data_IF_123298883043
#
_entry.id   IF_123298883043
#
_cell.length_a   1.000
_cell.length_b   1.000
_cell.length_c   1.000
_cell.angle_alpha   90.00
_cell.angle_beta   90.00
_cell.angle_gamma   90.00
#
_symmetry.space_group_name_H-M   'P 1'
#
loop_
_entity.id
_entity.type
_entity.pdbx_description
1 polymer ?
#
# COMPACT_ATOMS: atom_id res chain seq x y z
N UNK A 1 -12.63 8.19 24.65
CA UNK A 1 -11.62 8.44 23.46
C UNK A 1 -10.95 8.32 23.36
N UNK A 2 -10.36 8.64 24.78
CA UNK A 2 -8.59 8.99 24.27
C UNK A 2 -8.26 7.23 24.50
N UNK A 3 -8.60 6.11 25.55
CA UNK A 3 -8.07 4.88 25.23
C UNK A 3 -8.20 4.21 24.05
N UNK A 4 -9.48 4.46 22.85
CA UNK A 4 -9.93 3.61 21.41
C UNK A 4 -8.73 4.80 20.44
N UNK A 5 -8.32 5.96 20.51
CA UNK A 5 -7.49 6.43 19.89
C UNK A 5 -5.71 5.66 20.19
N UNK A 6 -5.92 5.45 21.53
CA UNK A 6 -4.82 4.94 21.56
C UNK A 6 -4.51 3.44 21.12
N UNK A 7 -5.38 3.10 21.41
CA UNK A 7 -5.21 1.07 21.01
C UNK A 7 -5.36 1.36 19.30
N UNK A 8 -6.55 2.17 18.28
CA UNK A 8 -6.48 2.20 16.85
C UNK A 8 -5.12 2.88 16.36
N UNK A 9 -4.14 3.88 17.27
CA UNK A 9 -2.94 4.21 17.00
C UNK A 9 -1.62 3.15 17.06
N UNK A 10 -1.60 2.21 17.97
CA UNK A 10 -1.02 0.80 18.29
C UNK A 10 -1.14 0.11 17.28
N UNK A 11 -2.43 -0.29 17.06
CA UNK A 11 -2.81 -1.11 15.89
C UNK A 11 -2.61 -0.61 14.36
N UNK A 12 -2.29 0.33 14.11
CA UNK A 12 -1.48 1.01 12.93
C UNK A 12 -0.37 0.59 13.01
N UNK A 13 0.71 1.15 13.74
CA UNK A 13 1.93 0.89 14.10
C UNK A 13 2.37 -0.62 14.11
N UNK A 14 1.75 -1.00 14.90
CA UNK A 14 2.22 -3.02 14.52
C UNK A 14 2.21 -3.23 13.16
N UNK A 15 1.26 -3.16 12.25
CA UNK A 15 1.14 -3.49 11.20
C UNK A 15 2.39 -3.10 10.35
N UNK A 16 2.59 -1.78 10.78
CA UNK A 16 3.85 -1.34 10.15
C UNK A 16 5.07 -1.93 10.40
N UNK A 17 5.53 -2.38 11.71
CA UNK A 17 6.58 -3.45 11.63
C UNK A 17 6.37 -4.92 11.17
N UNK A 18 5.24 -5.05 10.50
CA UNK A 18 5.23 -6.70 10.06
C UNK A 18 5.56 -6.69 8.70
N UNK A 19 6.60 -7.15 7.95
CA UNK A 19 6.63 -7.33 6.49
C UNK A 19 5.85 -8.53 5.99
N UNK A 20 4.79 -8.79 6.37
CA UNK A 20 3.60 -9.69 5.45
C UNK A 20 1.91 -9.14 5.98
N UNK A 21 1.45 -8.87 4.87
CA UNK A 21 -0.27 -8.37 4.69
C UNK A 21 -0.35 -9.34 5.35
N UNK A 22 -1.45 -9.31 6.35
CA UNK A 22 -2.85 -10.29 7.02
C UNK A 22 -3.10 -10.34 5.69
N UNK A 23 -4.17 -11.46 5.76
CA UNK A 23 -5.16 -12.35 4.72
C UNK A 23 -6.25 -11.61 4.76
N UNK A 24 -7.33 -11.53 4.05
CA UNK A 24 -8.56 -10.56 3.45
C UNK A 24 -9.27 -11.54 4.87
N UNK A 25 -9.15 -12.80 4.95
CA UNK A 25 -10.03 -13.22 5.81
C UNK A 25 -9.91 -12.77 7.37
N UNK A 26 -8.58 -12.32 7.54
CA UNK A 26 -7.82 -12.16 9.06
C UNK A 26 -8.22 -10.55 9.11
N UNK A 27 -8.12 -10.06 8.49
CA UNK A 27 -8.36 -8.45 8.45
C UNK A 27 -10.51 -8.41 8.44
N UNK A 28 -11.07 -9.42 7.79
CA UNK A 28 -12.17 -9.30 8.11
C UNK A 28 -12.68 -9.96 9.55
N UNK A 29 -12.03 -10.70 9.94
CA UNK A 29 -11.92 -11.06 11.14
C UNK A 29 -11.87 -10.49 12.86
N UNK A 30 -10.54 -9.44 12.03
CA UNK A 30 -10.14 -8.51 13.24
C UNK A 30 -11.35 -7.33 13.52
N UNK A 31 -12.16 -6.74 12.38
CA UNK A 31 -12.67 -5.48 12.21
C UNK A 31 -14.55 -6.31 12.84
N UNK A 32 -14.53 -7.57 12.54
CA UNK A 32 -15.97 -8.50 12.80
C UNK A 32 -15.59 -8.30 14.72
N UNK A 33 -13.94 -8.78 15.17
CA UNK A 33 -13.99 -8.43 16.69
C UNK A 33 -14.03 -7.77 16.90
N UNK A 34 -13.02 -6.28 16.60
CA UNK A 34 -13.66 -4.84 17.04
C UNK A 34 -14.91 -4.40 17.24
N UNK A 35 -15.95 -4.38 16.47
CA UNK A 35 -17.33 -4.61 16.81
C UNK A 35 -18.27 -5.34 17.82
N UNK A 36 -17.59 -6.37 17.55
CA UNK A 36 -18.25 -7.80 19.01
C UNK A 36 -17.73 -6.40 20.50
N UNK A 37 -16.22 -6.51 20.42
CA UNK A 37 -15.77 -5.83 21.34
C UNK A 37 -16.20 -4.39 21.94
N UNK A 38 -17.14 -4.17 21.11
CA UNK A 38 -17.39 -2.27 21.35
C UNK A 38 -18.66 -2.77 21.79
N UNK A 39 -19.61 -3.72 21.06
CA UNK A 39 -21.02 -3.78 21.53
C UNK A 39 -20.87 -4.70 22.82
N UNK A 40 -19.49 -5.23 23.12
CA UNK A 40 -19.84 -5.64 25.13
C UNK A 40 -19.26 -4.80 25.56
N UNK A 41 -18.78 -3.79 25.40
CA UNK A 41 -17.99 -2.76 26.18
C UNK A 41 -19.26 -1.51 26.60
N UNK A 42 -20.55 -1.88 25.69
CA UNK A 42 -21.87 -0.92 26.20
C UNK A 42 -22.30 -1.76 27.29
N UNK A 43 -22.33 -2.88 27.32
CA UNK A 43 -22.63 -4.30 28.67
C UNK A 43 -21.92 -4.28 29.90
N UNK A 44 -21.05 -3.72 29.55
CA UNK A 44 -19.72 -3.59 30.85
C UNK A 44 -19.92 -2.24 31.99
N UNK A 45 -20.10 -2.46 33.27
CA UNK A 45 -20.45 -1.70 34.63
C UNK A 45 -19.28 -1.28 35.08
N UNK A 46 -18.36 -2.52 34.73
CA UNK A 46 -16.69 -1.97 35.37
C UNK A 46 -15.88 -0.87 34.61
N UNK A 47 -15.46 0.20 35.20
CA UNK A 47 -14.83 0.96 34.46
C UNK A 47 -13.67 1.06 34.01
N UNK A 48 -12.32 -0.12 34.77
CA UNK A 48 -11.16 -0.31 34.20
C UNK A 48 -11.56 -1.31 32.88
N UNK A 49 -12.36 -2.39 33.14
CA UNK A 49 -12.68 -3.90 31.54
C UNK A 49 -13.26 -2.45 30.59
N UNK A 50 -13.75 -1.93 31.15
CA UNK A 50 -14.88 -0.60 29.59
C UNK A 50 -13.37 -0.17 29.08
N UNK A 51 -12.27 -0.06 29.48
CA UNK A 51 -11.30 0.86 28.83
C UNK A 51 -10.34 0.15 28.54
N UNK A 52 -9.99 -1.09 28.85
CA UNK A 52 -9.65 -2.04 27.86
C UNK A 52 -10.46 -2.64 27.12
N UNK A 53 -10.99 -2.66 27.43
CA UNK A 53 -12.00 -3.57 26.03
C UNK A 53 -12.00 -2.79 25.00
N UNK A 54 -12.37 -1.09 25.17
CA UNK A 54 -12.30 -0.06 24.05
C UNK A 54 -10.88 -0.04 23.29
N UNK A 55 -10.43 -0.04 23.94
CA UNK A 55 -8.74 0.09 23.62
C UNK A 55 -8.16 -0.88 22.55
N UNK A 56 -8.60 -2.23 23.40
CA UNK A 56 -8.10 -3.30 22.63
C UNK A 56 -9.39 -3.37 21.37
N UNK A 57 -10.33 -2.92 20.64
CA UNK A 57 -11.21 -2.84 20.22
C UNK A 57 -10.78 -1.66 18.78
N UNK A 58 -10.19 -0.74 19.78
CA UNK A 58 -9.20 0.74 18.79
C UNK A 58 -8.07 -0.04 17.88
N UNK A 59 -7.54 -0.67 19.02
CA UNK A 59 -6.44 -2.07 18.37
C UNK A 59 -6.56 -2.67 17.23
N UNK A 60 -7.22 -3.35 17.23
CA UNK A 60 -8.35 -4.29 16.49
C UNK A 60 -9.05 -3.51 14.85
N UNK A 61 -9.66 -2.15 15.17
CA UNK A 61 -9.80 -1.76 14.42
C UNK A 61 -8.72 -0.90 13.54
N UNK A 62 -7.84 -0.33 14.18
CA UNK A 62 -6.72 0.60 13.59
C UNK A 62 -5.71 -0.37 12.73
N UNK A 63 -5.55 -1.70 13.01
CA UNK A 63 -4.91 -3.20 12.32
C UNK A 63 -5.69 -2.75 11.29
N UNK A 64 -7.00 -3.46 11.33
CA UNK A 64 -8.01 -3.94 10.07
C UNK A 64 -8.15 -3.17 9.01
N UNK A 65 -7.99 -1.88 9.57
CA UNK A 65 -7.68 -0.23 8.90
C UNK A 65 -6.33 -0.64 7.52
N UNK A 66 -5.33 -0.03 8.59
CA UNK A 66 -4.23 -0.11 7.81
C UNK A 66 -3.95 -1.14 7.08
N UNK A 67 -4.18 -2.65 7.29
CA UNK A 67 -4.32 -3.67 6.27
C UNK A 67 -5.02 -3.42 4.82
N UNK A 68 -6.24 -3.03 5.33
CA UNK A 68 -7.40 -3.05 3.85
C UNK A 68 -6.92 -1.85 3.04
N UNK A 69 -6.24 -0.51 3.73
CA UNK A 69 -5.45 0.09 2.98
C UNK A 69 -4.10 -0.33 2.58
N UNK A 70 -3.44 -0.89 2.99
CA UNK A 70 -2.35 -1.83 2.54
C UNK A 70 -2.58 -2.51 1.39
N UNK A 71 -4.02 -3.30 1.65
CA UNK A 71 -3.85 -4.13 0.14
C UNK A 71 -4.37 -3.37 -0.50
N UNK A 72 -5.66 -2.70 -0.84
CA UNK A 72 -5.75 -1.10 -1.69
C UNK A 72 -4.90 -0.83 -2.42
N UNK A 73 -3.58 -0.69 -1.72
CA UNK A 73 -2.35 0.35 -2.53
C UNK A 73 -1.56 -0.77 -3.12
N UNK A 74 -1.04 -2.04 -2.87
CA UNK A 74 -0.34 -2.59 -2.91
C UNK A 74 -1.20 -3.93 -4.29
N UNK A 75 -2.48 -3.60 -4.47
CA UNK A 75 -3.14 -4.35 -5.15
C UNK A 75 -2.74 -4.57 -6.83
N UNK A 76 -2.82 -3.02 -7.16
CA UNK A 76 -1.98 -2.87 -8.77
C UNK A 76 -0.38 -3.30 -8.88
N UNK A 77 0.13 -4.67 -9.02
CA UNK A 77 0.59 -5.27 -8.86
C UNK A 77 1.29 -5.42 -10.58
N UNK A 78 2.43 -5.32 -10.75
CA UNK A 78 2.89 -6.01 -12.14
C UNK A 78 2.89 -7.66 -12.26
N UNK A 79 2.20 -7.86 -13.02
CA UNK A 79 1.73 -9.52 -13.40
C UNK A 79 3.43 -10.11 -13.64
N UNK A 80 3.61 -10.98 -12.66
CA UNK A 80 4.86 -11.84 -12.40
C UNK A 80 5.36 -11.95 -14.07
N UNK A 81 4.28 -12.31 -15.07
CA UNK A 81 4.43 -12.89 -16.35
C UNK A 81 5.44 -11.87 -17.04
N UNK A 82 4.98 -10.60 -16.71
CA UNK A 82 5.36 -9.15 -17.71
C UNK A 82 7.04 -8.77 -17.04
N UNK A 83 7.20 -9.36 -16.11
CA UNK A 83 8.60 -9.65 -15.74
C UNK A 83 9.53 -9.50 -16.45
N UNK A 84 10.64 -8.88 -16.77
CA UNK A 84 12.05 -9.12 -17.19
C UNK A 84 11.26 -8.92 -19.33
N UNK A 85 10.55 -8.64 -19.66
CA UNK A 85 9.89 -8.47 -21.13
C UNK A 85 9.93 -7.28 -21.09
N UNK A 86 9.99 -6.38 -22.39
CA UNK A 86 9.72 -5.13 -22.76
C UNK A 86 8.43 -5.25 -23.57
N UNK A 87 7.95 -3.89 -22.67
CA UNK A 87 6.45 -3.57 -22.72
C UNK A 87 6.38 -2.14 -23.37
N UNK A 88 5.48 -1.91 -23.98
CA UNK A 88 5.08 -0.67 -25.20
C UNK A 88 4.36 -0.44 -24.38
N UNK A 89 4.45 1.02 -23.65
CA UNK A 89 3.38 1.73 -23.14
C UNK A 89 3.18 3.22 -23.78
N UNK A 90 2.02 3.88 -23.83
CA UNK A 90 1.53 4.59 -23.53
C UNK A 90 1.06 5.68 -22.29
N UNK A 91 2.02 6.73 -22.06
CA UNK A 91 1.10 7.46 -20.49
C UNK A 91 2.16 9.23 -20.56
N UNK A 92 1.68 9.42 -19.20
CA UNK A 92 2.11 11.03 -18.98
C UNK A 92 3.36 11.18 -17.85
N UNK A 93 4.22 11.72 -18.20
CA UNK A 93 5.67 11.95 -17.22
C UNK A 93 4.95 12.79 -16.11
N UNK A 94 4.73 12.35 -15.12
CA UNK A 94 3.64 12.84 -13.93
C UNK A 94 4.80 13.44 -13.02
N UNK A 95 6.11 13.16 -13.00
CA UNK A 95 7.15 14.34 -12.33
C UNK A 95 8.39 14.39 -13.19
N UNK A 96 8.68 15.30 -12.75
CA UNK A 96 9.92 16.43 -13.46
C UNK A 96 11.26 14.86 -13.25
N UNK A 97 12.34 14.72 -14.53
CA UNK A 97 13.07 13.96 -14.63
C UNK A 97 14.34 14.49 -13.26
N UNK A 98 14.15 13.01 -12.68
CA UNK A 98 15.23 13.17 -11.63
C UNK A 98 16.51 12.40 -12.21
N UNK A 99 17.90 13.14 -12.18
CA UNK A 99 19.08 12.98 -12.29
C UNK A 99 20.14 11.86 -11.42
N UNK A 100 20.83 11.64 -11.55
CA UNK A 100 21.26 10.54 -10.61
C UNK A 100 22.44 10.15 -11.22
N UNK A 101 23.66 10.00 -10.21
CA UNK A 101 25.27 9.18 -10.65
C UNK A 101 24.95 8.09 -11.51
N UNK A 102 23.55 7.56 -11.53
CA UNK A 102 23.79 6.10 -12.78
C UNK A 102 22.53 6.54 -13.69
N UNK A 103 22.08 7.85 -13.57
CA UNK A 103 21.06 8.00 -14.89
C UNK A 103 20.06 8.86 -14.51
N UNK A 104 18.84 8.46 -15.26
CA UNK A 104 17.54 9.67 -14.90
C UNK A 104 16.46 9.04 -14.74
N UNK A 105 15.32 8.94 -13.90
CA UNK A 105 14.36 8.27 -13.05
C UNK A 105 13.11 9.22 -13.50
N UNK A 106 12.31 9.06 -13.86
CA UNK A 106 10.48 9.30 -13.80
C UNK A 106 9.84 8.99 -13.51
N UNK A 107 8.24 9.10 -13.13
CA UNK A 107 7.03 8.52 -12.90
C UNK A 107 6.34 8.81 -14.33
N UNK A 108 5.63 7.74 -14.26
CA UNK A 108 5.01 7.54 -15.91
C UNK A 108 3.43 7.30 -14.86
N UNK A 109 2.23 7.96 -15.25
CA UNK A 109 0.82 7.11 -15.73
C UNK A 109 0.56 6.75 -17.24
N UNK A 110 0.37 5.35 -16.44
CA UNK A 110 0.15 4.88 -17.80
C UNK A 110 -1.39 4.91 -18.30
N UNK A 111 -1.44 5.59 -19.73
CA UNK A 111 -3.28 5.54 -19.91
C UNK A 111 -3.19 4.35 -20.79
N UNK A 112 -2.51 3.78 -21.48
CA UNK A 112 -2.64 2.68 -22.89
C UNK A 112 -1.28 1.74 -22.76
N UNK A 113 -1.78 0.35 -22.48
CA UNK A 113 -0.56 -0.47 -23.42
C UNK A 113 -0.82 -1.24 -25.06
N UNK A 114 0.39 -0.75 -25.34
CA UNK A 114 0.58 -0.80 -26.68
C UNK A 114 0.37 -2.45 -27.14
N UNK A 115 0.76 -3.57 -26.71
CA UNK A 115 1.27 -4.94 -26.56
C UNK A 115 -0.20 -5.43 -25.89
N UNK A 116 -1.10 -6.30 -27.00
CA UNK A 116 -1.97 -6.84 -27.02
C UNK A 116 -2.16 -7.84 -25.09
N UNK A 117 -2.57 -7.69 -24.05
CA UNK A 117 -2.81 -8.41 -23.29
C UNK A 117 -1.33 -8.47 -21.79
N UNK A 118 -0.27 -7.46 -22.04
CA UNK A 118 0.38 -7.15 -21.50
C UNK A 118 -0.62 -6.10 -19.96
N UNK A 119 -0.59 -6.78 -18.93
CA UNK A 119 -0.95 -5.48 -18.21
C UNK A 119 0.19 -5.03 -16.98
N UNK A 120 0.43 -3.71 -16.88
CA UNK A 120 1.18 -2.94 -16.31
C UNK A 120 0.05 -2.45 -15.40
N UNK A 121 1.09 -1.47 -14.18
CA UNK A 121 0.65 -1.03 -13.30
C UNK A 121 0.06 0.66 -13.69
N UNK A 122 -1.18 1.10 -12.79
CA UNK A 122 -1.43 2.48 -13.96
C UNK A 122 -0.26 3.43 -12.98
N UNK A 123 0.73 3.10 -12.11
CA UNK A 123 2.24 4.30 -12.40
C UNK A 123 3.47 3.51 -12.25
N UNK A 124 3.91 3.91 -13.13
CA UNK A 124 5.49 3.00 -13.25
C UNK A 124 6.57 4.36 -13.32
N UNK A 125 7.39 3.80 -12.61
CA UNK A 125 9.10 4.49 -12.23
C UNK A 125 9.70 3.79 -13.37
N UNK A 126 10.03 5.07 -14.71
CA UNK A 126 11.12 4.37 -15.67
C UNK A 126 12.28 4.85 -14.95
N UNK A 127 13.11 4.25 -15.56
CA UNK A 127 15.08 4.83 -15.36
C UNK A 127 15.64 4.41 -16.09
N UNK A 128 16.02 5.16 -17.10
CA UNK A 128 17.66 5.04 -17.89
C UNK A 128 18.87 5.01 -17.41
N UNK A 129 19.47 4.01 -16.99
CA UNK A 129 20.95 4.10 -16.57
C UNK A 129 21.66 4.10 -17.92
N UNK A 130 23.31 5.08 -17.35
CA UNK A 130 23.86 5.16 -18.35
C UNK A 130 24.97 3.91 -18.67
N UNK A 131 25.22 3.57 -20.13
CA UNK A 131 25.75 2.68 -20.38
C UNK A 131 25.35 1.65 -20.30
N UNK A 132 24.00 1.21 -20.03
CA UNK A 132 23.16 0.13 -20.69
C UNK A 132 22.99 -0.66 -21.50
N UNK A 133 22.61 1.10 -22.79
CA UNK A 133 21.91 0.87 -24.30
C UNK A 133 22.93 1.74 -24.33
N UNK A 134 23.76 0.75 -25.33
CA UNK A 134 25.17 1.50 -25.52
C UNK A 134 24.73 2.71 -26.46
N UNK A 135 23.69 3.43 -26.38
CA UNK A 135 23.96 5.27 -27.19
C UNK A 135 23.82 6.11 -26.30
N UNK A 136 24.49 7.01 -25.90
CA UNK A 136 23.99 8.46 -25.51
C UNK A 136 22.73 9.11 -26.42
N UNK A 137 21.68 8.66 -25.42
CA UNK A 137 20.44 9.22 -26.66
C UNK A 137 20.46 10.44 -25.35
N UNK A 138 20.56 11.35 -25.72
CA UNK A 138 20.20 12.92 -25.07
C UNK A 138 18.62 13.15 -24.57
N UNK A 139 18.74 12.35 -23.22
CA UNK A 139 16.92 12.62 -22.51
C UNK A 139 16.99 14.80 -23.09
N UNK A 140 15.60 14.57 -24.07
CA UNK A 140 15.38 15.78 -24.46
C UNK A 140 15.93 17.09 -24.05
N UNK A 141 15.99 18.19 -24.64
CA UNK A 141 16.33 19.66 -23.89
C UNK A 141 14.87 19.93 -23.69
#
# INVERSE_FOLDING_TARGET
>A
MRSFILGFVTGITYLQTTALLPTSGLTAACAAAALLLLACALMLRHPAARVITIASAGLLTGYAWAAFLAQATLSPELAKSEEGRDVHIVGIVETLPYRFDQGVRFDVRVERTVDAGASVPPYVALSWYEGRYGTRQAVGD
#
